data_IF_912419534020
#
_entry.id   IF_912419534020
#
_cell.length_a   1.000
_cell.length_b   1.000
_cell.length_c   1.000
_cell.angle_alpha   90.00
_cell.angle_beta   90.00
_cell.angle_gamma   90.00
#
_symmetry.space_group_name_H-M   'P 1'
#
loop_
_entity.id
_entity.type
_entity.pdbx_description
1 polymer ?
#
# COMPACT_ATOMS: atom_id res chain seq x y z
N UNK A 1 -12.93 -13.48 9.21
CA UNK A 1 -13.04 -12.46 9.57
C UNK A 1 -12.04 -11.69 10.93
N UNK A 2 -11.39 -10.61 10.69
CA UNK A 2 -10.96 -9.80 11.63
C UNK A 2 -11.73 -9.21 12.27
N UNK A 3 -11.92 -9.26 13.70
CA UNK A 3 -12.84 -8.57 14.79
C UNK A 3 -12.22 -7.47 14.54
N UNK A 4 -13.16 -6.11 14.60
CA UNK A 4 -12.64 -4.42 14.57
C UNK A 4 -11.35 -3.99 15.72
N UNK A 5 -11.56 -5.29 16.61
CA UNK A 5 -10.52 -5.41 17.82
C UNK A 5 -8.91 -5.38 17.26
N UNK A 6 -8.86 -6.47 15.90
CA UNK A 6 -7.48 -7.00 15.40
C UNK A 6 -6.80 -5.57 14.92
N UNK A 7 -7.55 -5.11 13.82
CA UNK A 7 -7.47 -3.83 13.31
C UNK A 7 -6.97 -2.29 14.38
N UNK A 8 -7.64 -1.78 15.22
CA UNK A 8 -7.50 -1.54 16.27
C UNK A 8 -6.03 -1.74 17.38
N UNK A 9 -5.93 -2.65 17.46
CA UNK A 9 -4.63 -3.64 18.19
C UNK A 9 -3.14 -3.41 17.25
N UNK A 10 -3.59 -3.42 15.85
CA UNK A 10 -2.71 -3.43 15.05
C UNK A 10 -2.31 -1.67 14.60
N UNK A 11 -2.97 -0.72 14.54
CA UNK A 11 -2.72 0.73 14.67
C UNK A 11 -1.75 1.00 15.84
N UNK A 12 -2.23 0.23 17.34
CA UNK A 12 -1.68 0.71 18.59
C UNK A 12 -0.45 0.11 18.64
N UNK A 13 -0.30 -1.04 17.99
CA UNK A 13 1.29 -1.53 18.26
C UNK A 13 2.28 -1.07 17.11
N UNK A 14 1.75 -0.41 16.33
CA UNK A 14 2.54 -0.38 14.96
C UNK A 14 2.53 1.39 14.54
N UNK A 15 1.70 2.22 15.41
CA UNK A 15 1.71 3.35 14.58
C UNK A 15 2.68 4.26 15.35
N UNK A 16 3.67 4.78 14.28
CA UNK A 16 4.74 5.46 14.94
C UNK A 16 5.40 4.75 15.57
N UNK A 17 5.47 3.76 15.46
CA UNK A 17 6.68 2.72 16.21
C UNK A 17 7.73 2.22 15.32
N UNK A 18 8.77 1.97 15.23
CA UNK A 18 9.68 1.14 15.06
C UNK A 18 10.36 -0.23 15.32
N UNK A 19 9.18 -0.99 14.66
CA UNK A 19 8.91 -2.22 15.23
C UNK A 19 8.64 -3.40 14.30
N UNK A 20 10.10 -3.73 13.36
CA UNK A 20 9.88 -4.82 11.87
C UNK A 20 9.97 -6.24 12.59
N UNK A 21 10.14 -6.68 13.89
CA UNK A 21 10.16 -8.02 14.29
C UNK A 21 8.75 -8.29 14.66
N UNK A 22 8.15 -7.27 15.31
CA UNK A 22 6.36 -7.49 15.44
C UNK A 22 5.86 -7.19 13.84
N UNK A 23 6.67 -6.48 13.20
CA UNK A 23 5.92 -6.39 11.88
C UNK A 23 6.04 -7.71 11.17
N UNK A 24 7.08 -8.44 11.04
CA UNK A 24 7.46 -10.14 10.74
C UNK A 24 6.58 -10.59 11.48
N UNK A 25 6.16 -10.92 12.59
CA UNK A 25 5.73 -11.79 13.12
C UNK A 25 3.91 -11.47 12.62
N UNK A 26 2.84 -9.96 12.73
CA UNK A 26 2.14 -9.94 12.57
C UNK A 26 1.57 -10.25 11.05
N UNK A 27 2.89 -10.41 10.06
CA UNK A 27 2.37 -10.48 8.55
C UNK A 27 2.69 -12.00 7.85
N UNK A 28 3.58 -12.48 9.09
CA UNK A 28 3.73 -14.42 9.27
C UNK A 28 2.29 -15.32 9.36
N UNK A 29 2.02 -14.58 10.63
CA UNK A 29 0.08 -14.67 11.07
C UNK A 29 -0.52 -14.60 10.44
N UNK A 30 -0.24 -14.13 9.36
CA UNK A 30 -1.76 -13.67 8.56
C UNK A 30 -2.08 -12.48 8.07
N UNK A 31 -1.97 -11.74 9.48
CA UNK A 31 -2.57 -10.38 9.35
C UNK A 31 -2.53 -9.51 8.05
N UNK A 32 -1.68 -9.39 7.61
CA UNK A 32 -2.17 -8.30 6.31
C UNK A 32 -2.73 -8.87 5.08
N UNK A 33 -2.52 -10.62 5.12
CA UNK A 33 -3.15 -11.43 4.14
C UNK A 33 -4.95 -11.41 4.27
N UNK A 34 -5.19 -11.28 5.40
CA UNK A 34 -6.53 -11.40 5.75
C UNK A 34 -7.09 -9.62 5.67
N UNK A 35 -6.29 -8.48 5.81
CA UNK A 35 -6.59 -7.69 5.93
C UNK A 35 -6.75 -7.27 4.25
N UNK A 36 -5.55 -7.56 3.38
CA UNK A 36 -6.37 -7.79 1.84
C UNK A 36 -7.10 -7.97 1.41
N UNK A 37 -7.41 -9.39 1.90
CA UNK A 37 -8.64 -10.27 1.38
C UNK A 37 -10.28 -8.87 1.92
N UNK A 38 -9.90 -8.71 2.98
CA UNK A 38 -10.82 -7.69 3.08
C UNK A 38 -11.08 -6.75 1.95
N UNK A 39 -10.23 -5.85 1.91
CA UNK A 39 -9.89 -4.60 0.84
C UNK A 39 -10.21 -5.07 -0.41
N UNK A 40 -9.93 -6.46 -0.87
CA UNK A 40 -10.67 -6.57 -2.59
C UNK A 40 -11.73 -7.17 -2.09
N UNK A 41 -12.66 -7.98 -1.31
CA UNK A 41 -13.77 -9.03 -1.40
C UNK A 41 -14.69 -7.83 -1.03
N UNK A 42 -14.94 -6.68 -0.12
CA UNK A 42 -15.33 -6.25 0.07
C UNK A 42 -16.32 -4.82 -0.61
N UNK A 43 -17.69 -4.86 -0.24
CA UNK A 43 -18.08 -3.42 -1.19
C UNK A 43 -17.50 -2.09 -0.72
N UNK A 44 -17.46 -1.48 -1.64
CA UNK A 44 -16.33 -0.11 -1.62
C UNK A 44 -16.58 0.60 -0.54
N UNK A 45 -17.94 0.64 -0.01
CA UNK A 45 -18.90 1.48 0.68
C UNK A 45 -18.55 0.89 2.31
N UNK A 46 -18.19 -0.14 2.07
CA UNK A 46 -18.25 -0.62 3.80
C UNK A 46 -16.44 -0.65 4.01
N UNK A 47 -15.85 -0.61 2.93
CA UNK A 47 -14.32 0.25 3.76
C UNK A 47 -13.97 1.18 4.55
N UNK A 48 -13.31 1.03 5.77
CA UNK A 48 -13.28 2.20 6.67
C UNK A 48 -11.49 2.79 6.52
N UNK A 49 -11.29 3.97 6.89
CA UNK A 49 -9.70 4.22 7.02
C UNK A 49 -9.32 2.65 7.94
N UNK A 50 -9.65 2.88 9.27
CA UNK A 50 -9.39 2.11 10.08
C UNK A 50 -8.70 0.53 9.20
N UNK A 51 -9.06 0.38 8.17
CA UNK A 51 -8.63 -1.30 7.30
C UNK A 51 -7.67 -0.68 7.25
N UNK A 52 -7.38 0.58 6.14
CA UNK A 52 -6.81 0.89 5.44
C UNK A 52 -5.30 0.75 6.84
N UNK A 53 -5.64 1.72 7.47
CA UNK A 53 -4.08 2.10 8.50
C UNK A 53 -3.69 1.54 9.01
N UNK A 54 -4.72 0.12 9.72
CA UNK A 54 -4.08 -0.96 9.88
C UNK A 54 -3.05 -1.68 9.24
N UNK A 55 -3.17 -1.93 7.70
CA UNK A 55 -1.82 -2.37 6.62
C UNK A 55 -1.12 -1.42 6.53
N UNK A 56 -1.25 -0.14 6.16
CA UNK A 56 -0.82 0.63 6.44
C UNK A 56 0.57 0.91 7.23
N UNK A 57 -0.03 1.01 8.79
CA UNK A 57 1.28 0.42 9.56
C UNK A 57 1.57 -0.52 9.55
N UNK A 58 1.60 -1.55 8.74
CA UNK A 58 2.50 -2.90 8.64
C UNK A 58 3.29 -2.62 7.79
N UNK A 59 3.09 -1.65 6.69
CA UNK A 59 4.30 -1.27 5.40
C UNK A 59 4.48 0.25 5.90
N UNK A 60 4.70 0.81 7.26
CA UNK A 60 5.32 1.96 7.49
C UNK A 60 5.66 2.33 9.30
N UNK A 61 6.89 2.59 9.10
CA UNK A 61 7.92 2.80 8.78
C UNK A 61 8.87 1.46 8.26
N UNK A 62 8.17 0.20 8.81
CA UNK A 62 8.84 -0.98 8.16
C UNK A 62 10.03 -0.95 7.27
N UNK A 63 11.14 -1.72 7.47
CA UNK A 63 12.05 -2.07 6.53
C UNK A 63 11.53 -2.22 4.87
N UNK A 64 13.02 -2.25 4.00
CA UNK A 64 12.42 -2.62 2.77
C UNK A 64 12.07 -4.56 2.27
N UNK A 65 12.64 -5.30 3.49
CA UNK A 65 12.45 -6.59 3.53
C UNK A 65 11.06 -7.05 4.28
N UNK A 66 10.54 -6.25 5.02
CA UNK A 66 9.13 -6.60 5.57
C UNK A 66 8.26 -5.86 4.47
N UNK A 67 8.07 -4.94 3.83
CA UNK A 67 7.48 -4.47 2.75
C UNK A 67 7.01 -5.22 1.59
N UNK A 68 8.77 -6.19 1.61
CA UNK A 68 8.68 -7.55 0.09
C UNK A 68 8.04 -8.44 0.94
N UNK A 69 7.95 -8.67 2.35
CA UNK A 69 7.55 -10.30 3.00
C UNK A 69 5.96 -9.87 3.08
N UNK A 70 5.28 -8.74 3.09
CA UNK A 70 3.80 -8.52 3.05
C UNK A 70 3.01 -8.26 1.40
N UNK A 71 3.49 -8.33 0.57
CA UNK A 71 3.49 -8.40 -0.62
C UNK A 71 3.79 -9.89 -0.83
N UNK A 72 4.90 -10.38 -0.94
CA UNK A 72 5.05 -12.11 -1.24
C UNK A 72 4.11 -13.23 -0.60
N UNK A 73 3.58 -12.61 0.46
CA UNK A 73 2.10 -13.33 1.54
C UNK A 73 0.82 -12.86 0.86
N UNK A 74 0.50 -11.76 -0.12
CA UNK A 74 -0.39 -11.66 -0.60
C UNK A 74 -0.16 -10.32 -1.70
N UNK A 75 0.01 -10.36 -2.63
CA UNK A 75 0.02 -9.15 -3.62
C UNK A 75 -1.37 -8.39 -3.59
N UNK A 76 -0.99 -7.58 -2.56
CA UNK A 76 -2.21 -6.32 -2.31
C UNK A 76 -2.58 -5.28 -3.51
N UNK A 77 -1.82 -5.14 -4.41
CA UNK A 77 -2.29 -3.82 -5.03
C UNK A 77 -4.02 -4.19 -6.13
N UNK A 78 -4.49 -5.08 -6.12
CA UNK A 78 -5.73 -5.30 -6.62
C UNK A 78 -6.60 -4.46 -6.10
N UNK A 79 -6.40 -4.68 -4.51
CA UNK A 79 -7.49 -4.12 -3.52
C UNK A 79 -6.82 -2.40 -3.36
N UNK A 80 -5.57 -2.01 -3.50
CA UNK A 80 -5.55 -1.01 -2.93
C UNK A 80 -5.80 -0.16 -4.06
N UNK A 81 -5.63 -0.66 -5.12
CA UNK A 81 -5.84 0.41 -6.55
C UNK A 81 -7.37 0.68 -6.48
N UNK A 82 -8.30 -0.49 -6.51
CA UNK A 82 -9.83 -0.29 -6.30
C UNK A 82 -10.35 0.73 -5.58
N UNK A 83 -9.40 1.03 -4.45
CA UNK A 83 -9.75 2.30 -3.76
C UNK A 83 -9.45 3.50 -3.49
N UNK A 84 -8.35 3.64 -4.69
CA UNK A 84 -8.88 4.84 -5.53
C UNK A 84 -9.57 5.76 -5.86
N UNK A 85 -10.89 4.98 -6.73
CA UNK A 85 -12.23 5.23 -6.71
C UNK A 85 -13.25 5.77 -5.34
N UNK A 86 -12.56 5.46 -4.47
CA UNK A 86 -13.38 5.78 -3.23
C UNK A 86 -13.65 7.30 -3.00
N UNK A 87 -14.90 7.75 -3.14
CA UNK A 87 -15.62 8.97 -2.91
C UNK A 87 -15.03 9.96 -1.72
N UNK A 88 -14.87 9.07 -0.75
CA UNK A 88 -14.29 9.80 0.74
C UNK A 88 -12.81 9.87 0.82
N UNK A 89 -12.45 10.64 0.41
CA UNK A 89 -10.86 11.27 0.49
C UNK A 89 -10.17 10.66 1.56
N UNK A 90 -10.60 10.84 2.94
CA UNK A 90 -9.81 10.34 4.06
C UNK A 90 -9.24 8.72 3.66
N UNK A 91 -9.95 8.03 2.73
CA UNK A 91 -9.66 6.60 2.92
C UNK A 91 -8.33 6.68 1.78
N UNK A 92 -8.24 7.71 0.65
CA UNK A 92 -7.37 7.55 -0.33
C UNK A 92 -6.29 8.38 0.27
N UNK A 93 -6.22 8.87 1.28
CA UNK A 93 -5.19 9.21 1.99
C UNK A 93 -4.20 8.62 2.74
N UNK A 94 -4.58 7.71 3.10
CA UNK A 94 -4.15 6.10 3.73
C UNK A 94 -3.52 5.10 2.58
N UNK A 95 -4.48 5.03 1.47
CA UNK A 95 -4.49 3.94 0.50
C UNK A 95 -2.43 4.22 -0.64
N UNK A 96 -2.52 5.93 -0.24
CA UNK A 96 -1.77 5.98 -1.42
C UNK A 96 -0.24 5.97 -1.09
N UNK A 97 -0.46 6.45 0.36
CA UNK A 97 0.53 6.09 1.64
C UNK A 97 1.41 4.50 1.40
N UNK A 98 0.39 4.05 1.38
CA UNK A 98 0.38 2.21 1.91
C UNK A 98 1.13 1.85 0.29
N UNK A 99 0.76 2.13 -0.78
CA UNK A 99 0.85 1.99 -2.14
C UNK A 99 2.05 2.20 -2.44
N UNK A 100 3.01 3.73 -1.77
CA UNK A 100 3.76 4.19 -2.12
C UNK A 100 5.15 3.57 -0.99
N UNK A 101 4.64 2.73 -0.28
CA UNK A 101 5.06 2.25 1.01
C UNK A 101 5.78 0.66 0.56
N UNK A 102 4.78 -0.04 -0.26
CA UNK A 102 4.97 -1.17 -0.62
C UNK A 102 5.59 -1.66 -2.00
N UNK A 103 5.53 -0.41 -2.66
CA UNK A 103 6.92 0.06 -3.83
C UNK A 103 7.63 0.32 -3.28
N UNK A 104 8.30 0.92 -2.32
CA UNK A 104 9.46 1.58 -1.94
C UNK A 104 10.26 0.17 -1.38
N UNK A 105 9.61 -1.04 -1.01
CA UNK A 105 9.99 -2.64 -0.87
C UNK A 105 10.54 -3.20 -2.11
N UNK A 106 10.21 -3.04 -3.06
CA UNK A 106 10.86 -3.35 -4.01
C UNK A 106 11.71 -2.95 -4.72
N UNK A 107 12.00 -1.53 -4.85
CA UNK A 107 13.26 -1.00 -4.95
C UNK A 107 14.53 -1.12 -4.38
N UNK A 108 14.29 -1.12 -2.64
CA UNK A 108 15.50 -1.63 -1.28
C UNK A 108 16.14 -3.03 -1.78
N UNK A 109 15.24 -3.92 -2.25
CA UNK A 109 15.65 -5.26 -2.47
C UNK A 109 16.17 -5.56 -4.26
N UNK A 110 15.81 -4.46 -4.93
CA UNK A 110 16.09 -5.39 -6.26
C UNK A 110 17.55 -4.02 -6.57
N UNK A 111 19.23 -4.83 -7.34
CA UNK A 111 19.73 -3.55 -7.79
C UNK A 111 19.58 -4.03 -9.23
N UNK A 112 19.51 -2.84 -9.75
CA UNK A 112 19.85 -2.58 -11.50
C UNK A 112 18.67 -3.25 -12.57
N UNK A 113 17.29 -3.63 -11.95
CA UNK A 113 16.08 -3.57 -12.72
C UNK A 113 15.81 -2.18 -13.31
N UNK A 114 15.21 -1.82 -14.45
CA UNK A 114 14.70 -0.71 -15.49
C UNK A 114 13.78 0.20 -14.54
N UNK A 115 12.73 -1.12 -13.98
CA UNK A 115 11.54 -1.11 -13.49
C UNK A 115 11.01 -1.22 -12.18
N UNK A 116 10.32 -1.07 -11.11
CA UNK A 116 10.13 -1.64 -9.83
C UNK A 116 10.14 -3.08 -10.29
N UNK A 117 10.27 -4.27 -9.42
CA UNK A 117 9.95 -5.87 -9.18
C UNK A 117 8.37 -5.70 -9.19
N UNK A 118 7.65 -4.72 -8.80
CA UNK A 118 6.09 -4.49 -8.43
C UNK A 118 5.26 -4.06 -9.94
N UNK A 119 6.00 -3.57 -10.79
CA UNK A 119 5.74 -3.19 -12.03
C UNK A 119 4.66 -3.52 -12.74
N UNK A 120 4.93 -5.22 -13.15
CA UNK A 120 3.95 -6.20 -13.50
C UNK A 120 2.31 -6.06 -12.68
N UNK A 121 2.76 -6.30 -11.53
CA UNK A 121 1.69 -7.10 -10.61
C UNK A 121 0.58 -5.21 -10.47
N UNK A 122 1.37 -4.44 -10.37
CA UNK A 122 0.55 -2.94 -10.93
C UNK A 122 -0.22 -2.93 -12.59
N UNK A 123 0.38 -3.25 -13.15
CA UNK A 123 0.18 -2.86 -14.61
C UNK A 123 -1.55 -3.99 -14.77
N UNK A 124 -1.14 -5.36 -14.13
CA UNK A 124 -2.40 -6.30 -14.41
C UNK A 124 -3.55 -6.28 -14.06
N UNK A 125 -3.24 -5.05 -12.87
CA UNK A 125 -4.31 -5.02 -11.91
C UNK A 125 -4.89 -3.24 -12.71
N UNK A 126 -4.32 -2.36 -13.58
CA UNK A 126 -4.44 -1.39 -14.18
C UNK A 126 -4.37 -0.52 -13.19
N UNK A 127 -3.37 -0.75 -12.42
CA UNK A 127 -3.00 0.24 -11.20
C UNK A 127 -2.33 1.58 -11.82
N UNK A 128 -1.76 1.23 -13.07
CA UNK A 128 -1.14 2.29 -13.43
C UNK A 128 -2.13 3.63 -14.13
N UNK A 129 -3.09 3.20 -14.42
CA UNK A 129 -4.45 4.00 -14.97
C UNK A 129 -4.98 4.44 -14.10
N UNK A 130 -5.17 3.97 -13.25
CA UNK A 130 -6.49 4.48 -12.04
C UNK A 130 -4.95 5.42 -10.92
N UNK A 131 -3.47 5.40 -11.00
CA UNK A 131 -2.29 6.40 -9.75
C UNK A 131 -2.74 7.28 -10.78
N UNK A 132 -2.31 7.41 -12.47
CA UNK A 132 -2.46 8.69 -13.41
C UNK A 132 -3.65 9.47 -13.33
N UNK A 133 -4.73 8.95 -13.22
CA UNK A 133 -6.28 9.36 -13.11
C UNK A 133 -6.51 10.03 -11.77
N UNK A 134 -5.96 9.34 -10.42
CA UNK A 134 -5.79 9.74 -9.21
C UNK A 134 -5.06 11.63 -9.58
N UNK A 135 -3.57 11.52 -10.05
CA UNK A 135 -2.93 12.42 -9.82
C UNK A 135 -2.85 13.21 -10.34
N UNK A 136 -3.93 13.58 -11.82
CA UNK A 136 -4.60 14.56 -12.74
C UNK A 136 -5.86 14.68 -11.92
N UNK A 137 -6.76 14.55 -11.21
CA UNK A 137 -8.03 14.87 -11.20
C UNK A 137 -8.07 14.99 -9.39
N UNK A 138 -7.24 14.83 -8.63
CA UNK A 138 -6.79 15.17 -7.29
C UNK A 138 -6.50 16.50 -7.10
N UNK A 139 -7.72 17.17 -6.22
CA UNK A 139 -7.58 18.77 -6.08
C UNK A 139 -6.78 18.89 -4.25
N UNK A 140 -6.51 17.83 -3.94
CA UNK A 140 -6.15 17.71 -2.82
C UNK A 140 -4.14 17.42 -2.37
N UNK A 141 -3.63 18.21 -2.46
CA UNK A 141 -1.79 18.40 -2.28
C UNK A 141 -1.20 17.24 -2.11
N UNK A 142 -1.84 16.57 -0.78
CA UNK A 142 -0.94 15.83 -0.66
C UNK A 142 -1.26 14.48 -1.13
N UNK A 143 -2.31 14.17 -1.74
CA UNK A 143 -2.63 12.90 -2.32
C UNK A 143 -2.07 13.31 -3.82
N UNK A 144 -1.66 14.33 -4.51
CA UNK A 144 -1.06 14.60 -5.76
C UNK A 144 0.22 14.79 -5.26
N UNK A 145 0.73 14.61 -4.12
CA UNK A 145 2.53 14.65 -4.06
C UNK A 145 2.80 13.20 -3.93
N UNK A 146 1.97 12.83 -3.15
CA UNK A 146 2.33 11.34 -3.00
C UNK A 146 2.19 10.41 -4.20
N UNK A 147 0.96 10.32 -5.09
CA UNK A 147 0.77 9.97 -5.92
C UNK A 147 2.02 9.80 -7.06
N UNK A 148 2.69 11.23 -7.31
CA UNK A 148 3.77 11.57 -7.37
C UNK A 148 5.28 11.21 -7.83
N UNK A 149 4.76 10.68 -6.28
CA UNK A 149 6.21 9.89 -5.81
C UNK A 149 5.94 8.47 -5.56
N UNK A 150 4.73 7.74 -5.62
CA UNK A 150 4.33 6.58 -6.42
C UNK A 150 4.41 5.95 -7.72
N UNK A 151 4.35 7.08 -8.55
CA UNK A 151 4.75 6.46 -9.87
C UNK A 151 6.45 6.54 -10.16
N UNK A 152 7.05 8.27 -9.24
CA UNK A 152 8.88 7.51 -9.27
C UNK A 152 9.22 6.47 -9.19
N UNK A 153 8.47 5.81 -7.89
CA UNK A 153 8.97 4.38 -7.45
C UNK A 153 8.74 3.35 -7.99
N UNK A 154 7.54 3.16 -9.01
CA UNK A 154 7.08 2.73 -9.54
C UNK A 154 8.07 2.56 -11.31
N UNK A 155 8.56 3.42 -12.12
CA UNK A 155 9.06 3.50 -13.25
C UNK A 155 10.98 3.83 -12.51
N UNK A 156 11.00 3.81 -11.10
CA UNK A 156 12.41 3.58 -9.96
C UNK A 156 13.39 4.54 -11.18
N UNK A 157 13.52 6.09 -10.86
CA UNK A 157 14.14 6.96 -11.73
C UNK A 157 15.37 6.49 -12.31
N UNK A 158 15.10 6.66 -13.87
CA UNK A 158 15.99 7.25 -14.48
C UNK A 158 16.10 8.75 -14.44
N UNK A 159 17.31 9.41 -15.15
CA UNK A 159 16.97 10.49 -15.51
C UNK A 159 16.35 10.83 -16.66
N UNK A 160 15.67 11.58 -16.98
CA UNK A 160 14.68 12.09 -18.03
C UNK A 160 15.84 12.28 -19.27
N UNK A 161 15.70 11.62 -19.97
CA UNK A 161 16.95 11.55 -21.47
C UNK A 161 15.93 12.19 -22.29
#
# INVERSE_FOLDING_TARGET
MLSGSIMSHCIAKFKDIDDDEGRQKAIEAGVAEELTNIIESRDLTTITATIIQALEYLTYPASYEIRQLLFEKKNPYPGLFRLLEHTNSDIILHVIPTIGSILLGGIGTTKNLEHNPHFQSVEECGGIQKLFSLFQTTSIKVIKDKAAVSFGRLYKARAIS
#
